data_IF_565631863211
#
_entry.id   IF_565631863211
#
_cell.length_a   1.000
_cell.length_b   1.000
_cell.length_c   1.000
_cell.angle_alpha   90.00
_cell.angle_beta   90.00
_cell.angle_gamma   90.00
#
_symmetry.space_group_name_H-M   'P 1'
#
loop_
_entity.id
_entity.type
_entity.pdbx_description
1 polymer ?
#
# COMPACT_ATOMS: atom_id res chain seq x y z
N UNK A 1 43.09 -15.32 -0.46
CA UNK A 1 42.19 -14.06 -0.06
C UNK A 1 41.38 -14.54 1.45
N UNK A 2 42.45 -14.44 2.69
CA UNK A 2 41.70 -14.43 3.64
C UNK A 2 40.93 -13.33 4.36
N UNK A 3 41.34 -12.36 3.73
CA UNK A 3 40.73 -10.81 4.09
C UNK A 3 39.18 -10.64 3.14
N UNK A 4 39.03 -11.62 1.93
CA UNK A 4 38.07 -11.54 1.87
C UNK A 4 36.81 -12.49 2.24
N UNK A 5 37.61 -13.50 3.20
CA UNK A 5 36.76 -14.23 4.25
C UNK A 5 36.36 -13.79 5.13
N UNK A 6 37.51 -12.96 6.27
CA UNK A 6 37.17 -11.96 7.24
C UNK A 6 35.89 -11.03 7.13
N UNK A 7 35.85 -10.50 5.73
CA UNK A 7 35.00 -9.33 5.63
C UNK A 7 33.74 -9.95 5.26
N UNK A 8 33.59 -11.13 4.73
CA UNK A 8 32.32 -12.05 4.75
C UNK A 8 31.86 -12.51 5.82
N UNK A 9 32.36 -12.73 6.77
CA UNK A 9 32.01 -13.36 8.26
C UNK A 9 31.32 -12.30 9.12
N UNK A 10 32.19 -11.22 8.86
CA UNK A 10 32.28 -10.00 9.75
C UNK A 10 30.52 -8.82 8.96
N UNK A 11 30.08 -9.10 7.76
CA UNK A 11 29.07 -8.94 7.11
C UNK A 11 28.22 -10.14 7.63
N UNK A 12 28.32 -11.05 7.20
CA UNK A 12 27.06 -11.88 8.31
C UNK A 12 26.85 -11.79 9.71
N UNK A 13 28.12 -11.75 10.56
CA UNK A 13 27.52 -11.65 11.90
C UNK A 13 26.46 -11.04 11.97
N UNK A 14 27.19 -9.28 11.07
CA UNK A 14 26.49 -7.91 11.33
C UNK A 14 25.22 -7.85 10.81
N UNK A 15 24.63 -8.76 10.23
CA UNK A 15 23.14 -9.30 9.61
C UNK A 15 22.71 -9.86 10.47
N UNK A 16 23.09 -11.02 10.81
CA UNK A 16 22.62 -11.81 12.12
C UNK A 16 22.49 -10.87 13.34
N UNK A 17 23.18 -10.26 13.83
CA UNK A 17 22.85 -9.36 14.71
C UNK A 17 21.76 -8.60 14.52
N UNK A 18 21.80 -7.99 13.71
CA UNK A 18 20.45 -7.36 13.09
C UNK A 18 19.18 -8.27 13.30
N UNK A 19 19.18 -8.90 12.78
CA UNK A 19 17.70 -10.11 12.19
C UNK A 19 17.49 -10.65 13.53
N UNK A 20 18.71 -11.04 14.50
CA UNK A 20 17.94 -11.71 15.84
C UNK A 20 17.51 -10.50 16.81
N UNK A 21 18.01 -9.31 17.04
CA UNK A 21 17.78 -8.23 17.74
C UNK A 21 16.35 -7.58 17.53
N UNK A 22 15.99 -7.49 15.72
CA UNK A 22 15.14 -7.50 15.64
C UNK A 22 13.83 -8.23 15.81
N UNK A 23 13.64 -9.32 15.47
CA UNK A 23 13.13 -10.64 15.90
C UNK A 23 12.99 -10.69 17.35
N UNK A 24 13.44 -10.87 18.01
CA UNK A 24 13.73 -10.82 19.52
C UNK A 24 13.11 -9.79 20.02
N UNK A 25 13.35 -8.63 19.60
CA UNK A 25 12.38 -7.02 20.00
C UNK A 25 10.90 -7.71 19.90
N UNK A 26 10.78 -7.64 18.10
CA UNK A 26 9.36 -7.95 17.64
C UNK A 26 8.43 -9.15 18.67
N UNK A 27 9.24 -10.50 18.92
CA UNK A 27 8.87 -11.53 19.59
C UNK A 27 8.22 -10.90 21.32
N UNK A 28 9.01 -9.99 22.34
CA UNK A 28 8.92 -9.59 22.95
C UNK A 28 7.44 -8.73 23.02
N UNK A 29 6.92 -8.39 21.85
CA UNK A 29 5.66 -7.69 21.66
C UNK A 29 6.19 -5.56 21.56
N UNK A 30 7.14 -5.49 20.93
CA UNK A 30 7.35 -4.28 20.91
C UNK A 30 7.18 -3.68 19.52
N UNK A 31 6.93 -2.58 19.56
CA UNK A 31 6.12 -1.65 18.32
C UNK A 31 7.39 -1.84 17.53
N UNK A 32 7.10 -1.94 16.22
CA UNK A 32 8.48 -2.19 14.96
C UNK A 32 9.27 -0.66 15.42
N UNK A 33 8.59 0.57 15.14
CA UNK A 33 9.59 1.54 15.45
C UNK A 33 10.54 1.34 16.57
N UNK A 34 9.81 0.81 17.80
CA UNK A 34 11.12 0.41 19.05
C UNK A 34 11.70 -0.60 19.14
N UNK A 35 11.12 -1.55 18.30
CA UNK A 35 12.16 -2.74 17.80
C UNK A 35 13.25 -2.30 17.01
N UNK A 36 13.34 -1.55 16.24
CA UNK A 36 14.50 -0.87 14.92
C UNK A 36 14.93 0.11 15.96
N UNK A 37 14.91 0.86 17.15
CA UNK A 37 15.88 1.34 17.77
C UNK A 37 16.84 0.64 18.86
N UNK A 38 16.03 -0.30 19.55
CA UNK A 38 16.75 -1.54 19.99
C UNK A 38 17.90 -2.41 19.24
N UNK A 39 17.01 -2.47 17.96
CA UNK A 39 18.10 -3.26 17.24
C UNK A 39 19.29 -2.50 16.81
N UNK A 40 19.35 -0.55 16.56
CA UNK A 40 20.24 -0.04 16.12
C UNK A 40 21.45 0.02 17.47
N UNK A 41 20.75 0.06 18.57
CA UNK A 41 21.73 -0.03 20.08
C UNK A 41 22.47 -1.30 19.99
N UNK A 42 21.36 -2.26 20.13
CA UNK A 42 22.61 -3.55 19.57
C UNK A 42 23.48 -3.76 18.82
N UNK A 43 22.83 -3.22 17.37
CA UNK A 43 24.31 -3.16 16.60
C UNK A 43 25.27 -2.29 16.77
N UNK A 44 25.25 -1.04 17.27
CA UNK A 44 26.36 -0.11 17.68
C UNK A 44 27.19 -0.63 18.68
N UNK A 45 26.18 -1.49 19.86
CA UNK A 45 27.37 -2.32 20.84
C UNK A 45 27.88 -3.12 20.41
N UNK A 46 27.37 -4.38 19.57
CA UNK A 46 28.42 -5.43 19.08
C UNK A 46 29.76 -4.47 17.79
N UNK A 47 29.04 -3.52 17.29
CA UNK A 47 30.59 -3.08 16.26
C UNK A 47 31.51 -2.18 17.28
N UNK A 48 31.35 -1.29 18.47
CA UNK A 48 31.82 -0.97 19.29
C UNK A 48 32.52 -2.38 20.25
N UNK A 49 32.26 -3.15 20.48
CA UNK A 49 33.09 -4.38 21.27
C UNK A 49 33.91 -5.07 19.98
N UNK A 50 33.44 -5.31 18.86
CA UNK A 50 34.36 -5.86 17.56
C UNK A 50 35.66 -4.56 17.48
N UNK A 51 35.51 -3.85 17.98
CA UNK A 51 36.50 -2.50 17.27
C UNK A 51 36.11 -1.80 15.92
N UNK A 52 35.08 -2.06 15.37
CA UNK A 52 34.82 -1.42 14.31
C UNK A 52 34.45 -0.21 14.19
N UNK A 53 33.82 -0.02 15.17
CA UNK A 53 33.18 1.24 16.06
C UNK A 53 34.34 1.72 16.83
N UNK A 54 35.17 2.84 17.12
CA UNK A 54 36.18 3.34 17.93
C UNK A 54 35.39 3.76 18.88
N UNK A 55 34.20 3.93 19.46
CA UNK A 55 33.30 3.90 21.01
C UNK A 55 32.10 3.95 20.42
N UNK A 56 31.35 3.47 21.16
CA UNK A 56 29.97 3.37 20.88
C UNK A 56 29.44 4.87 21.55
N UNK A 57 28.93 5.82 21.17
CA UNK A 57 28.09 6.78 21.41
C UNK A 57 27.29 7.38 20.84
N UNK A 58 26.16 7.16 21.78
CA UNK A 58 24.79 7.58 21.75
C UNK A 58 24.13 8.86 20.70
N UNK A 59 25.12 10.14 20.87
CA UNK A 59 24.61 10.87 20.63
C UNK A 59 24.43 10.75 19.10
N UNK A 60 25.81 9.83 18.34
CA UNK A 60 25.81 9.86 16.90
C UNK A 60 24.03 8.83 16.46
N UNK A 61 23.45 7.81 17.79
CA UNK A 61 22.70 7.53 17.36
C UNK A 61 21.13 8.36 17.77
N UNK A 62 21.23 9.51 18.49
CA UNK A 62 20.17 10.25 18.39
C UNK A 62 20.10 11.42 17.34
N UNK A 63 21.89 11.53 17.17
CA UNK A 63 21.50 12.54 15.45
C UNK A 63 20.76 12.05 14.62
N UNK A 64 21.38 10.65 14.33
CA UNK A 64 20.65 9.53 13.01
C UNK A 64 19.13 9.77 12.64
N UNK A 65 18.89 9.07 14.36
CA UNK A 65 17.01 9.52 14.54
C UNK A 65 16.54 10.97 14.21
N UNK A 66 17.46 11.96 14.31
CA UNK A 66 16.72 13.25 14.23
C UNK A 66 16.59 13.48 12.25
N UNK A 67 18.25 13.26 11.78
CA UNK A 67 18.20 13.59 10.71
C UNK A 67 17.09 12.53 9.58
N UNK A 68 17.13 11.47 10.36
CA UNK A 68 16.20 10.26 9.33
C UNK A 68 14.70 11.03 9.77
N UNK A 69 14.25 11.61 10.63
CA UNK A 69 13.05 12.59 11.11
C UNK A 69 12.57 13.45 10.18
N UNK A 70 13.89 14.59 10.38
CA UNK A 70 14.25 15.82 9.48
C UNK A 70 14.38 15.71 7.88
N UNK A 71 13.62 14.97 7.59
CA UNK A 71 14.00 14.89 6.02
C UNK A 71 12.30 15.34 5.11
N UNK A 72 12.63 16.58 4.46
CA UNK A 72 11.47 17.38 3.43
C UNK A 72 10.63 16.22 2.69
N UNK A 73 10.69 15.36 2.32
CA UNK A 73 10.11 14.16 1.34
C UNK A 73 8.74 13.57 2.35
N UNK A 74 9.66 13.11 3.88
CA UNK A 74 8.80 12.58 4.66
C UNK A 74 7.07 13.53 4.86
N UNK A 75 7.62 14.69 4.66
CA UNK A 75 6.44 15.70 4.99
C UNK A 75 5.14 15.48 4.09
N UNK A 76 5.66 14.88 2.88
CA UNK A 76 4.29 14.38 1.86
C UNK A 76 3.54 13.48 2.09
N UNK A 77 4.17 12.70 3.22
CA UNK A 77 3.41 11.21 4.20
C UNK A 77 1.98 11.91 4.53
N UNK A 78 2.17 12.80 5.59
CA UNK A 78 1.32 13.42 6.01
C UNK A 78 0.10 14.09 5.35
N UNK A 79 0.70 14.80 4.95
CA UNK A 79 -0.09 15.77 3.80
C UNK A 79 -0.95 14.58 2.68
N UNK A 80 -0.32 13.62 2.44
CA UNK A 80 -0.67 12.52 1.19
C UNK A 80 -2.17 11.90 2.21
N UNK A 81 -1.90 11.59 3.35
CA UNK A 81 -2.84 11.10 4.34
C UNK A 81 -4.50 12.09 5.00
N UNK A 82 -3.82 13.35 4.74
CA UNK A 82 -4.78 14.38 4.88
C UNK A 82 -5.15 14.32 4.06
N UNK A 83 -5.16 14.70 2.53
CA UNK A 83 -5.79 15.36 1.13
C UNK A 83 -6.38 13.40 1.12
N UNK A 84 -6.05 12.16 1.26
CA UNK A 84 -6.68 10.96 0.91
C UNK A 84 -7.90 10.94 2.39
N UNK A 85 -8.20 11.65 3.67
CA UNK A 85 -9.01 11.78 4.53
C UNK A 85 -10.15 12.80 4.03
N UNK A 86 -9.89 13.81 3.40
CA UNK A 86 -10.60 15.04 2.88
C UNK A 86 -11.41 14.20 1.64
N UNK A 87 -10.49 13.44 0.59
CA UNK A 87 -11.12 12.88 0.12
C UNK A 87 -12.32 11.87 -0.19
N UNK A 88 -12.08 11.41 1.14
CA UNK A 88 -12.88 10.22 1.36
C UNK A 88 -13.80 10.71 2.29
N UNK A 89 -13.62 11.57 3.16
CA UNK A 89 -15.39 12.40 3.77
C UNK A 89 -15.63 13.06 3.09
N UNK A 90 -15.44 13.86 1.63
CA UNK A 90 -16.42 14.26 0.40
C UNK A 90 -16.86 13.62 -1.03
N UNK A 91 -16.97 12.00 0.10
CA UNK A 91 -17.39 11.26 -0.70
C UNK A 91 -17.39 10.72 -1.88
N UNK A 92 -15.75 10.92 -2.54
CA UNK A 92 -15.13 10.62 -3.80
C UNK A 92 -15.32 9.24 -4.11
N UNK A 93 -14.64 8.19 -3.19
CA UNK A 93 -14.51 6.98 -2.77
C UNK A 93 -16.21 6.47 -3.69
N UNK A 94 -17.08 7.03 -2.77
CA UNK A 94 -18.35 6.50 -3.31
C UNK A 94 -18.67 6.93 -5.31
N UNK A 95 -18.20 7.85 -5.56
CA UNK A 95 -18.38 8.44 -6.55
C UNK A 95 -17.72 7.66 -7.81
N UNK A 96 -16.46 7.61 -7.28
CA UNK A 96 -15.58 6.11 -7.84
C UNK A 96 -16.35 5.00 -8.06
N UNK A 97 -17.13 4.06 -7.25
CA UNK A 97 -17.78 3.37 -7.26
C UNK A 97 -19.14 3.35 -7.84
N UNK A 98 -19.57 4.34 -7.93
CA UNK A 98 -20.78 4.89 -8.87
C UNK A 98 -20.54 4.95 -10.42
N UNK A 99 -19.45 5.59 -10.38
CA UNK A 99 -18.74 5.46 -12.01
C UNK A 99 -18.55 3.98 -12.11
N UNK A 100 -18.06 3.19 -11.79
CA UNK A 100 -17.66 1.62 -11.63
C UNK A 100 -18.36 0.87 -12.32
N UNK A 101 -19.43 1.22 -11.73
CA UNK A 101 -20.69 0.42 -11.90
C UNK A 101 -21.43 0.84 -13.04
N UNK A 102 -21.79 2.21 -13.31
CA UNK A 102 -22.17 2.92 -14.17
C UNK A 102 -21.46 1.96 -15.58
N UNK A 103 -20.41 1.71 -15.93
CA UNK A 103 -19.78 1.45 -16.73
C UNK A 103 -19.63 -0.40 -17.02
N UNK A 104 -19.13 -0.71 -15.63
CA UNK A 104 -18.23 -2.02 -15.37
C UNK A 104 -19.36 -3.11 -15.09
N UNK A 105 -20.57 -2.57 -14.10
CA UNK A 105 -21.14 -3.30 -13.33
C UNK A 105 -22.21 -4.06 -14.23
N UNK A 106 -22.30 -3.84 -15.28
CA UNK A 106 -23.62 -4.70 -16.51
C UNK A 106 -22.81 -6.12 -16.77
N UNK A 107 -21.51 -6.31 -16.51
CA UNK A 107 -20.82 -7.62 -16.86
C UNK A 107 -20.95 -8.98 -15.62
N UNK A 108 -21.31 -9.39 -16.30
CA UNK A 108 -21.59 -10.92 -15.04
C UNK A 108 -20.03 -11.24 -14.34
N UNK A 109 -20.28 -10.56 -12.65
CA UNK A 109 -19.39 -10.30 -11.59
C UNK A 109 -19.31 -8.96 -11.39
N UNK A 110 -20.06 -7.89 -12.53
CA UNK A 110 -19.87 -6.65 -12.50
C UNK A 110 -19.41 -5.80 -11.35
N UNK A 111 -19.68 -6.13 -9.84
CA UNK A 111 -19.35 -5.45 -8.88
C UNK A 111 -17.77 -5.84 -8.27
N UNK A 112 -17.56 -7.08 -8.95
CA UNK A 112 -16.47 -7.47 -8.59
C UNK A 112 -15.18 -6.89 -9.44
N UNK A 113 -15.49 -6.29 -10.93
CA UNK A 113 -14.83 -5.50 -11.48
C UNK A 113 -14.78 -4.18 -11.27
N UNK A 114 -15.73 -3.41 -11.07
CA UNK A 114 -15.89 -2.16 -9.82
C UNK A 114 -15.32 -2.04 -8.78
N UNK A 115 -14.75 -2.81 -7.64
CA UNK A 115 -13.87 -3.04 -6.70
C UNK A 115 -12.54 -3.11 -7.07
N UNK A 116 -11.85 -4.03 -8.47
CA UNK A 116 -11.37 -3.83 -8.72
C UNK A 116 -10.41 -2.32 -9.77
N UNK A 117 -11.36 -2.06 -10.32
CA UNK A 117 -11.24 -0.56 -10.73
C UNK A 117 -11.08 0.26 -10.17
N UNK A 118 -11.80 0.45 -8.89
CA UNK A 118 -12.28 1.47 -7.66
C UNK A 118 -11.32 1.30 -7.48
N UNK A 119 -10.26 0.07 -6.73
CA UNK A 119 -8.66 -0.04 -5.91
C UNK A 119 -7.85 0.88 -6.60
N UNK A 120 -7.94 0.68 -7.97
CA UNK A 120 -6.62 0.57 -8.69
C UNK A 120 -6.94 2.75 -8.90
N UNK A 121 -7.78 2.95 -9.05
CA UNK A 121 -8.12 4.40 -8.83
C UNK A 121 -8.13 5.08 -7.65
N UNK A 122 -8.35 4.71 -6.29
CA UNK A 122 -8.11 4.89 -5.32
C UNK A 122 -6.80 5.15 -4.38
N UNK A 123 -6.00 4.13 -5.37
CA UNK A 123 -4.49 4.03 -5.21
C UNK A 123 -3.96 4.97 -5.57
N UNK A 124 -4.17 5.26 -6.28
CA UNK A 124 -3.58 6.72 -7.50
C UNK A 124 -3.88 8.05 -6.54
N UNK A 125 -4.80 7.85 -5.56
CA UNK A 125 -5.32 9.36 -4.67
C UNK A 125 -4.47 9.36 -3.20
N UNK A 126 -4.66 8.01 -2.71
CA UNK A 126 -4.14 8.12 -1.56
C UNK A 126 -2.89 7.53 -0.48
N UNK A 127 -2.47 5.94 -1.28
CA UNK A 127 -1.28 5.42 -1.12
C UNK A 127 -1.20 4.46 -0.16
N UNK A 128 -2.88 4.41 0.44
CA UNK A 128 -2.88 3.65 2.21
C UNK A 128 -3.55 2.45 1.43
N UNK A 129 -2.86 1.33 1.52
CA UNK A 129 -4.11 0.22 1.58
C UNK A 129 -5.23 -0.30 2.64
N UNK A 130 -4.73 0.95 4.02
CA UNK A 130 -5.50 0.41 4.82
C UNK A 130 -6.99 1.53 4.77
N UNK A 131 -6.97 2.20 4.90
CA UNK A 131 -7.41 3.43 4.39
C UNK A 131 -8.44 3.02 3.00
N UNK A 132 -8.14 2.60 2.22
CA UNK A 132 -8.35 2.42 0.83
C UNK A 132 -9.95 1.41 0.88
N UNK A 133 -8.79 -0.18 1.12
CA UNK A 133 -9.46 -0.74 1.18
C UNK A 133 -10.96 -0.98 2.33
N UNK A 134 -10.96 -0.04 3.73
CA UNK A 134 -11.65 -0.03 4.64
C UNK A 134 -12.75 0.96 3.73
N UNK A 135 -12.64 2.00 3.03
CA UNK A 135 -13.44 2.95 2.26
C UNK A 135 -14.15 2.09 1.21
N UNK A 136 -13.61 1.57 0.73
CA UNK A 136 -14.14 0.38 -0.78
C UNK A 136 -14.92 -0.45 0.30
N UNK A 137 -14.55 -1.50 1.34
CA UNK A 137 -14.81 -2.49 2.09
C UNK A 137 -16.66 -1.84 2.41
N UNK A 138 -16.17 -0.91 2.51
CA UNK A 138 -17.97 -0.03 3.60
C UNK A 138 -19.15 -0.17 2.29
N UNK A 139 -18.43 0.33 1.30
CA UNK A 139 -19.29 0.60 0.23
C UNK A 139 -19.94 -0.13 -0.54
N UNK A 140 -18.50 -1.15 -1.18
CA UNK A 140 -18.77 -2.34 -2.10
C UNK A 140 -19.51 -3.79 -0.95
N UNK A 141 -18.71 -4.14 -0.04
CA UNK A 141 -19.62 -5.23 0.70
C UNK A 141 -20.93 -5.42 0.52
N UNK A 142 -21.69 -4.48 1.15
CA UNK A 142 -23.23 -4.48 1.55
C UNK A 142 -23.79 -4.37 0.06
N UNK A 143 -23.07 -3.96 -0.95
CA UNK A 143 -23.47 -3.72 -2.05
C UNK A 143 -23.68 -5.16 -2.91
N UNK A 144 -22.48 -5.73 -3.10
CA UNK A 144 -22.17 -7.31 -3.67
C UNK A 144 -23.08 -8.12 -2.46
N UNK A 145 -23.21 -8.22 -1.41
CA UNK A 145 -24.25 -9.24 -0.74
C UNK A 145 -25.54 -8.90 -1.06
N UNK A 146 -26.00 -7.56 -1.12
CA UNK A 146 -27.39 -7.59 -1.59
C UNK A 146 -27.78 -7.61 -3.35
N UNK A 147 -26.29 -8.28 -3.97
CA UNK A 147 -27.23 -8.35 -5.18
C UNK A 147 -26.44 -9.86 -5.55
N UNK A 148 -26.49 -10.42 -4.24
CA UNK A 148 -26.42 -11.98 -3.91
C UNK A 148 -24.68 -12.84 -4.18
N UNK A 149 -23.90 -12.16 -3.76
CA UNK A 149 -22.55 -12.56 -3.74
C UNK A 149 -22.40 -13.20 -2.71
N UNK A 150 -21.23 -14.08 -2.80
CA UNK A 150 -20.46 -14.71 -1.22
C UNK A 150 -19.85 -13.42 -0.38
N UNK A 151 -19.96 -12.94 0.94
CA UNK A 151 -19.49 -12.30 1.24
C UNK A 151 -17.85 -12.37 1.90
N UNK A 152 -17.45 -13.54 1.96
CA UNK A 152 -16.42 -13.82 1.96
C UNK A 152 -15.30 -13.78 0.95
N UNK A 153 -15.78 -13.88 0.29
CA UNK A 153 -15.35 -14.03 -1.42
C UNK A 153 -15.29 -12.45 -1.55
N UNK A 154 -16.38 -11.37 -1.51
CA UNK A 154 -16.37 -10.24 -1.40
C UNK A 154 -14.86 -9.46 -0.65
N UNK A 155 -15.31 -10.02 0.28
CA UNK A 155 -14.11 -9.20 1.34
C UNK A 155 -12.72 -9.72 0.76
N UNK A 156 -12.48 -10.89 0.64
CA UNK A 156 -11.02 -11.03 -0.19
C UNK A 156 -10.90 -10.67 -1.29
N UNK A 157 -11.86 -10.24 -2.42
CA UNK A 157 -11.68 -9.16 -3.24
C UNK A 157 -10.96 -8.08 -3.22
N UNK A 158 -12.02 -7.65 -2.57
CA UNK A 158 -11.43 -5.83 -1.87
C UNK A 158 -9.78 -5.68 -0.60
N UNK A 159 -9.55 -6.96 -0.15
CA UNK A 159 -8.56 -7.13 0.80
C UNK A 159 -7.57 -6.63 -0.46
N UNK A 160 -7.59 -8.00 -1.85
CA UNK A 160 -6.86 -8.40 -2.68
C UNK A 160 -6.09 -6.91 -3.34
N UNK A 161 -7.55 -5.99 -3.76
CA UNK A 161 -7.81 -4.35 -4.28
C UNK A 161 -6.77 -3.37 -3.21
N UNK A 162 -7.24 -3.68 -2.13
CA UNK A 162 -6.49 -2.67 -1.35
C UNK A 162 -4.62 -2.85 -1.64
N UNK A 163 -4.11 -4.10 -1.33
CA UNK A 163 -2.74 -4.31 -1.72
C UNK A 163 -2.14 -3.47 -2.79
N UNK A 164 -2.91 -3.29 -4.00
CA UNK A 164 -2.56 -2.03 -5.16
C UNK A 164 -2.21 -1.06 -4.73
N UNK A 165 -2.44 -0.46 -3.43
CA UNK A 165 -2.26 1.14 -2.88
C UNK A 165 -1.13 1.42 -2.36
N UNK A 166 -0.28 0.58 -1.96
CA UNK A 166 1.11 0.99 -2.01
C UNK A 166 2.42 0.81 -2.92
N UNK A 167 2.11 0.49 -4.30
CA UNK A 167 2.32 -0.13 -5.33
C UNK A 167 2.06 0.95 -6.46
N UNK A 168 1.02 0.85 -6.45
CA UNK A 168 0.73 2.46 -7.51
C UNK A 168 1.05 3.77 -6.80
N UNK A 169 1.88 4.73 -7.73
CA UNK A 169 1.72 5.86 -7.18
C UNK A 169 0.98 7.12 -7.10
N UNK A 170 0.63 7.68 -6.27
CA UNK A 170 1.75 8.22 -5.36
C UNK A 170 1.51 7.29 -4.27
N UNK A 171 2.53 6.63 -3.62
CA UNK A 171 2.56 5.47 -2.91
C UNK A 171 3.39 6.29 -1.44
N UNK A 172 2.81 5.97 -0.30
CA UNK A 172 3.62 6.03 1.31
C UNK A 172 4.83 5.46 1.42
N UNK A 173 4.62 4.03 0.82
CA UNK A 173 5.89 3.15 0.96
C UNK A 173 6.58 3.29 0.38
N UNK A 174 6.53 4.14 -0.57
CA UNK A 174 7.60 4.36 -1.69
C UNK A 174 8.46 5.31 -1.29
N UNK A 175 7.88 6.51 -0.76
CA UNK A 175 8.55 7.84 -0.17
C UNK A 175 9.16 7.26 1.10
N UNK A 176 9.17 6.63 2.10
CA UNK A 176 9.20 5.88 3.55
C UNK A 176 10.60 5.12 3.00
N UNK A 177 10.42 4.07 1.64
CA UNK A 177 11.53 3.53 1.19
C UNK A 177 12.61 4.71 0.65
N UNK A 178 12.38 5.35 -0.81
CA UNK A 178 13.19 6.33 -1.00
C UNK A 178 13.77 6.88 -0.38
N UNK A 179 13.69 8.01 1.32
CA UNK A 179 13.74 8.31 2.31
C UNK A 179 15.01 7.45 2.79
N UNK A 180 14.33 6.09 3.16
CA UNK A 180 15.68 5.40 3.63
C UNK A 180 16.53 4.99 3.25
N UNK A 181 16.49 4.47 1.63
CA UNK A 181 17.23 3.64 1.01
C UNK A 181 18.44 4.72 -0.09
N UNK A 182 17.83 6.47 0.52
CA UNK A 182 18.44 7.47 -0.41
C UNK A 182 17.94 7.38 -1.95
N UNK A 183 17.17 6.79 -2.39
CA UNK A 183 16.94 5.99 -3.63
C UNK A 183 15.74 7.10 -3.83
N UNK A 184 16.30 7.68 -5.20
CA UNK A 184 14.81 8.99 -6.07
C UNK A 184 13.29 8.33 -5.84
N UNK A 185 12.52 8.95 -5.25
CA UNK A 185 11.33 8.37 -5.27
C UNK A 185 10.47 8.47 -6.65
N UNK A 186 10.91 9.51 -7.22
CA UNK A 186 10.34 9.73 -8.84
C UNK A 186 11.00 8.55 -9.69
N UNK A 187 11.37 7.84 -9.61
CA UNK A 187 11.93 6.66 -10.28
C UNK A 187 11.22 5.41 -9.80
N UNK A 188 11.43 5.48 -8.05
CA UNK A 188 9.85 4.27 -7.41
C UNK A 188 8.79 4.21 -8.09
N UNK A 189 8.21 5.77 -8.10
CA UNK A 189 6.88 5.57 -8.78
C UNK A 189 6.86 5.36 -9.73
N UNK A 190 7.77 5.49 -11.09
CA UNK A 190 7.65 5.62 -12.42
C UNK A 190 7.73 3.23 -12.34
N UNK A 191 8.52 3.16 -11.60
CA UNK A 191 8.62 1.48 -11.50
C UNK A 191 7.66 0.74 -11.21
N UNK A 192 6.51 1.45 -10.24
CA UNK A 192 5.58 1.20 -9.33
C UNK A 192 4.22 0.57 -10.20
N UNK A 193 4.45 1.87 -11.44
CA UNK A 193 3.31 1.51 -12.54
C UNK A 193 2.97 0.18 -13.21
N UNK A 194 4.29 -0.18 -13.70
CA UNK A 194 3.69 -1.45 -14.38
C UNK A 194 3.54 -2.37 -13.58
N UNK A 195 3.67 -3.03 -12.24
CA UNK A 195 3.78 -4.01 -11.36
C UNK A 195 2.21 -4.25 -10.71
N UNK A 196 2.14 -2.40 -10.39
CA UNK A 196 0.64 -1.85 -10.02
C UNK A 196 -0.52 -2.26 -10.93
N UNK A 197 -0.44 -1.78 -12.49
CA UNK A 197 -1.13 -2.24 -13.86
C UNK A 197 -1.19 -4.03 -13.43
N UNK A 198 -0.12 -4.69 -13.13
CA UNK A 198 -0.14 -6.11 -13.58
C UNK A 198 -0.63 -6.77 -11.91
N UNK A 199 -0.67 -6.06 -11.04
CA UNK A 199 -1.62 -6.66 -10.00
C UNK A 199 -3.12 -6.79 -10.47
N UNK A 200 -3.53 -5.76 -10.54
CA UNK A 200 -4.68 -5.29 -11.02
C UNK A 200 -5.15 -6.12 -11.86
N UNK A 201 -4.52 -6.26 -12.79
CA UNK A 201 -4.94 -6.89 -14.20
C UNK A 201 -5.12 -8.44 -13.63
N UNK A 202 -3.90 -8.92 -12.82
CA UNK A 202 -3.93 -10.57 -12.31
C UNK A 202 -5.10 -10.35 -11.37
N UNK A 203 -6.04 -9.72 -10.33
CA UNK A 203 -7.18 -10.04 -9.35
C UNK A 203 -7.97 -10.11 -10.54
N UNK A 204 -7.95 -8.85 -11.62
CA UNK A 204 -9.05 -9.33 -12.59
C UNK A 204 -9.43 -10.58 -13.32
N UNK A 205 -8.87 -10.90 -13.94
CA UNK A 205 -8.64 -12.48 -13.99
C UNK A 205 -8.72 -13.38 -13.05
N UNK A 206 -8.15 -13.45 -11.83
CA UNK A 206 -9.07 -13.97 -11.25
C UNK A 206 -10.19 -14.11 -10.47
N UNK A 207 -10.86 -12.89 -10.35
CA UNK A 207 -12.24 -12.08 -10.37
C UNK A 207 -13.31 -13.16 -11.75
N UNK A 208 -12.40 -12.75 -12.79
CA UNK A 208 -13.67 -13.89 -14.19
C UNK A 208 -13.50 -14.96 -13.58
N UNK A 209 -12.61 -15.76 -13.57
CA UNK A 209 -13.12 -17.25 -12.78
C UNK A 209 -13.31 -17.27 -11.71
N UNK A 210 -13.90 -16.44 -10.97
CA UNK A 210 -14.61 -16.93 -9.71
C UNK A 210 -16.15 -16.39 -10.29
N UNK A 211 -16.20 -15.26 -10.97
CA UNK A 211 -17.85 -15.38 -11.19
C UNK A 211 -18.11 -16.18 -12.18
N UNK A 212 -17.47 -16.63 -12.92
CA UNK A 212 -17.59 -17.80 -14.29
C UNK A 212 -18.50 -18.83 -12.91
N UNK A 213 -17.65 -19.58 -12.39
CA UNK A 213 -17.91 -20.21 -11.84
C UNK A 213 -19.00 -20.16 -10.59
N UNK A 214 -19.16 -19.23 -10.04
CA UNK A 214 -20.52 -18.75 -9.10
C UNK A 214 -21.56 -18.74 -9.74
N UNK A 215 -21.71 -18.29 -10.51
CA UNK A 215 -22.78 -17.71 -11.91
C UNK A 215 -23.95 -16.86 -11.56
N UNK A 216 -22.84 -15.55 -11.55
CA UNK A 216 -23.51 -14.75 -10.49
C UNK A 216 -24.10 -13.60 -11.98
N UNK A 217 -25.52 -13.48 -11.36
CA UNK A 217 -26.02 -12.43 -12.43
C UNK A 217 -25.42 -11.20 -12.72
N UNK A 218 -25.74 -10.93 -14.09
CA UNK A 218 -25.25 -9.52 -14.55
C UNK A 218 -26.24 -8.60 -14.11
N UNK A 219 -25.82 -7.53 -13.67
CA UNK A 219 -26.67 -6.11 -13.32
C UNK A 219 -27.59 -5.80 -15.06
N UNK A 220 -28.53 -5.18 -14.41
CA UNK A 220 -29.03 -4.82 -15.32
C UNK A 220 -28.20 -3.10 -16.06
N UNK A 221 -28.42 -3.16 -17.71
CA UNK A 221 -27.41 -2.00 -17.93
C UNK A 221 -28.19 -0.19 -17.76
N UNK A 222 -27.29 0.37 -17.10
CA UNK A 222 -27.83 1.83 -16.60
C UNK A 222 -28.06 2.12 -18.61
N UNK A 223 -29.22 2.90 -18.88
CA UNK A 223 -29.26 3.84 -19.75
C UNK A 223 -27.92 5.09 -20.18
N UNK A 224 -27.68 4.62 -21.39
CA UNK A 224 -26.99 5.97 -21.83
C UNK A 224 -26.98 7.17 -21.05
N UNK A 225 -28.13 8.05 -21.19
CA UNK A 225 -28.25 9.28 -20.34
C UNK A 225 -27.53 9.19 -19.46
N UNK A 226 -27.85 8.00 -18.20
CA UNK A 226 -27.92 8.05 -16.63
C UNK A 226 -26.05 7.78 -16.18
N UNK A 227 -25.42 7.06 -17.37
CA UNK A 227 -24.07 6.68 -17.49
C UNK A 227 -23.11 8.26 -17.75
N UNK A 228 -23.88 8.71 -18.39
CA UNK A 228 -23.38 10.02 -19.15
C UNK A 228 -23.36 11.07 -17.72
N UNK A 229 -24.15 11.51 -17.05
CA UNK A 229 -24.74 11.98 -15.79
C UNK A 229 -23.74 11.77 -14.77
N UNK A 230 -23.79 10.23 -14.57
CA UNK A 230 -22.84 9.90 -13.56
C UNK A 230 -21.43 9.97 -13.66
N UNK A 231 -20.89 9.76 -15.19
CA UNK A 231 -19.89 10.30 -15.80
C UNK A 231 -19.25 12.11 -15.46
N UNK A 232 -20.24 12.58 -15.67
CA UNK A 232 -20.23 13.91 -15.30
C UNK A 232 -19.72 14.48 -13.57
N UNK A 233 -20.90 14.06 -12.96
CA UNK A 233 -20.64 13.95 -11.76
C UNK A 233 -19.56 13.70 -11.21
N UNK A 234 -19.13 12.80 -11.74
CA UNK A 234 -17.72 12.03 -11.39
C UNK A 234 -16.56 12.41 -11.97
N UNK A 235 -16.74 13.25 -12.77
CA UNK A 235 -15.71 14.18 -13.42
C UNK A 235 -14.61 14.81 -12.86
N UNK A 236 -15.00 15.60 -11.74
CA UNK A 236 -14.02 15.52 -10.38
C UNK A 236 -13.23 15.04 -9.78
N UNK A 237 -13.83 13.66 -9.16
CA UNK A 237 -13.10 12.55 -9.10
C UNK A 237 -12.16 12.07 -10.14
N UNK A 238 -12.17 12.24 -10.86
CA UNK A 238 -11.13 11.71 -12.27
C UNK A 238 -9.63 13.04 -12.29
N UNK A 239 -10.47 13.82 -12.54
CA UNK A 239 -9.49 15.15 -12.75
C UNK A 239 -8.37 15.36 -11.35
N UNK A 240 -8.76 14.74 -10.56
CA UNK A 240 -8.19 15.19 -9.14
C UNK A 240 -6.64 14.41 -9.27
N UNK A 241 -6.40 13.29 -9.77
CA UNK A 241 -5.32 12.46 -9.46
C UNK A 241 -4.09 13.00 -10.33
#
# INVERSE_FOLDING_TARGET
DVAAVCRRREQAMTVTVFIVSLIGAMALGMPIAYALLVCGVCLMAYLSATGVLAAFDAQILAQRFVDGADNFPLLAVPFFLLAGEFMNAGGLSRRIVDLGVAWVGHFRGGLGYVAVVAAIIMASLSGSAVADTAALAAILIPMMRQAGYEVNRSAGLVAAGGIIAPVIPPSIGFIIFGVAGNVSITKLFLAGIVPGVLMGLSIGIAWWWVAKRDNVRPAPRMPIPERLRTTVRSAFAIALP
#
